data_IF_412636592115
#
_entry.id   IF_412636592115
#
_cell.length_a   1.000
_cell.length_b   1.000
_cell.length_c   1.000
_cell.angle_alpha   90.00
_cell.angle_beta   90.00
_cell.angle_gamma   90.00
#
_symmetry.space_group_name_H-M   'P 1'
#
loop_
_entity.id
_entity.type
_entity.pdbx_description
1 polymer ?
#
# COMPACT_ATOMS: atom_id res chain seq x y z
N UNK A 1 15.76 3.88 24.89
CA UNK A 1 15.40 2.37 24.00
C UNK A 1 14.93 2.51 23.05
N UNK A 2 14.50 4.33 22.19
CA UNK A 2 13.79 4.14 21.08
C UNK A 2 14.33 4.77 19.84
N UNK A 3 15.91 5.33 19.80
CA UNK A 3 16.87 5.64 18.50
C UNK A 3 17.32 4.24 18.24
N UNK A 4 17.57 3.39 18.50
CA UNK A 4 18.35 1.93 18.34
C UNK A 4 17.35 1.41 17.37
N UNK A 5 16.24 1.57 17.79
CA UNK A 5 14.87 0.60 17.19
C UNK A 5 14.83 1.24 15.83
N UNK A 6 14.95 3.03 15.79
CA UNK A 6 14.46 3.12 14.48
C UNK A 6 15.19 3.13 13.56
N UNK A 7 16.63 3.46 13.99
CA UNK A 7 17.66 2.91 12.81
C UNK A 7 17.59 2.04 12.74
N UNK A 8 17.57 0.59 13.46
CA UNK A 8 17.58 -0.83 12.92
C UNK A 8 16.38 -1.00 12.11
N UNK A 9 14.97 -0.08 12.20
CA UNK A 9 13.98 -0.50 11.24
C UNK A 9 13.95 0.31 10.17
N UNK A 10 14.79 1.14 9.91
CA UNK A 10 15.29 2.07 8.70
C UNK A 10 16.12 1.21 7.95
N UNK A 11 17.66 0.77 8.51
CA UNK A 11 18.31 -0.56 7.80
C UNK A 11 17.58 -1.50 7.53
N UNK A 12 16.56 -2.44 7.77
CA UNK A 12 15.49 -3.25 7.68
C UNK A 12 15.42 -2.73 6.16
N UNK A 13 14.62 -1.29 6.27
CA UNK A 13 13.32 -1.09 4.86
C UNK A 13 14.91 -1.41 3.94
N UNK A 14 15.51 -0.46 3.82
CA UNK A 14 16.72 0.12 3.06
C UNK A 14 17.45 -1.97 2.73
N UNK A 15 17.54 -2.37 3.36
CA UNK A 15 18.07 -4.05 2.63
C UNK A 15 16.63 -4.46 2.13
N UNK A 16 15.34 -4.68 2.50
CA UNK A 16 14.15 -5.19 2.02
C UNK A 16 14.47 -4.71 0.45
N UNK A 17 14.16 -3.45 -0.04
CA UNK A 17 14.44 -2.66 -1.44
C UNK A 17 14.89 -2.36 -2.09
N UNK A 18 16.55 -3.75 -1.53
CA UNK A 18 17.53 -3.41 -2.49
C UNK A 18 18.56 -1.95 -2.41
N UNK A 19 18.60 -1.28 -1.70
CA UNK A 19 19.36 -0.05 -1.71
C UNK A 19 20.45 -0.38 -1.16
N UNK A 20 21.16 -1.54 -0.76
CA UNK A 20 22.53 -1.86 -0.53
C UNK A 20 23.61 -2.07 -1.75
N UNK A 21 23.17 -1.71 -2.95
CA UNK A 21 23.94 -2.13 -3.37
C UNK A 21 23.70 -0.53 -4.66
N UNK A 22 22.86 0.19 -4.35
CA UNK A 22 22.70 1.41 -5.29
C UNK A 22 24.02 2.55 -4.95
N UNK A 23 24.34 2.72 -6.34
CA UNK A 23 25.65 4.00 -6.47
C UNK A 23 25.28 5.01 -5.92
N UNK A 24 24.32 5.94 -5.51
CA UNK A 24 23.55 6.77 -5.32
C UNK A 24 23.53 7.09 -3.69
N UNK A 25 23.37 5.77 -3.18
CA UNK A 25 23.51 5.49 -1.47
C UNK A 25 22.06 5.88 -1.21
N UNK A 26 21.69 5.88 0.16
CA UNK A 26 20.34 6.34 0.74
C UNK A 26 19.84 7.62 0.41
N UNK A 27 20.95 8.68 0.39
CA UNK A 27 20.47 10.14 0.20
C UNK A 27 19.71 10.07 -1.12
N UNK A 28 19.55 9.12 -2.22
CA UNK A 28 18.49 8.95 -3.08
C UNK A 28 17.38 8.74 -2.79
N UNK A 29 17.02 7.90 -1.57
CA UNK A 29 16.23 7.89 -1.46
C UNK A 29 14.42 8.12 -1.72
N UNK A 30 13.66 8.71 -2.69
CA UNK A 30 12.65 9.43 -2.49
C UNK A 30 11.73 9.39 -1.58
N UNK A 31 10.68 9.96 -0.94
CA UNK A 31 9.52 9.83 -0.23
C UNK A 31 8.65 8.86 -0.68
N UNK A 32 8.31 7.54 0.01
CA UNK A 32 7.20 6.72 -0.30
C UNK A 32 8.06 5.49 -0.98
N UNK A 33 9.59 5.33 -1.07
CA UNK A 33 10.20 4.63 -2.02
C UNK A 33 10.70 3.69 -1.09
N UNK A 34 10.66 3.41 -0.04
CA UNK A 34 10.57 2.32 1.10
C UNK A 34 9.10 2.14 1.38
N UNK A 35 8.22 2.20 1.14
CA UNK A 35 6.80 2.02 1.75
C UNK A 35 6.38 0.73 0.71
N UNK A 36 5.55 0.09 1.28
CA UNK A 36 5.15 -1.37 0.94
C UNK A 36 3.90 -0.76 0.44
N UNK A 37 3.48 -1.26 -0.75
CA UNK A 37 2.06 -0.56 -1.19
C UNK A 37 1.21 -1.44 -0.63
N UNK A 38 -0.28 -1.31 -0.15
CA UNK A 38 -1.00 -1.97 0.61
C UNK A 38 -1.70 -2.70 -0.49
N UNK A 39 -1.95 -4.17 -0.78
CA UNK A 39 -2.22 -5.19 -1.35
C UNK A 39 -4.32 -5.02 -1.29
N UNK A 40 -4.37 -4.39 -0.38
CA UNK A 40 -6.45 -3.87 -0.32
C UNK A 40 -6.67 -2.96 -1.00
N UNK A 41 -5.53 -1.93 -1.23
CA UNK A 41 -6.11 -0.79 -2.17
C UNK A 41 -6.42 -1.03 -3.40
N UNK A 42 -6.68 -0.16 -3.91
CA UNK A 42 -7.70 -0.29 -5.44
C UNK A 42 -6.37 -0.40 -6.40
N UNK A 43 -5.95 -0.90 -7.31
CA UNK A 43 -4.29 -0.55 -8.32
C UNK A 43 -5.11 -0.54 -9.56
N UNK A 44 -5.20 0.45 -10.29
CA UNK A 44 -5.97 0.06 -11.51
C UNK A 44 -4.92 -0.75 -12.42
N UNK A 45 -5.14 -1.37 -13.17
CA UNK A 45 -4.41 -2.73 -14.07
C UNK A 45 -3.27 -3.06 -12.95
N UNK A 46 -4.03 -3.98 -12.24
CA UNK A 46 -2.63 -4.61 -10.92
C UNK A 46 -3.45 -5.56 -10.31
N UNK A 47 -4.79 -5.18 -9.46
CA UNK A 47 -5.96 -5.88 -8.80
C UNK A 47 -7.01 -5.68 -8.92
N UNK A 48 -7.15 -4.52 -9.80
CA UNK A 48 -8.37 -4.20 -10.41
C UNK A 48 -8.98 -4.86 -11.54
N UNK A 49 -10.51 -5.47 -12.08
CA UNK A 49 -10.61 -5.93 -13.20
C UNK A 49 -10.75 -5.29 -14.34
N UNK A 50 -10.71 -5.81 -14.93
CA UNK A 50 -10.76 -4.12 -16.75
C UNK A 50 -12.17 -3.52 -16.25
N UNK A 51 -12.11 -2.41 -16.89
CA UNK A 51 -13.82 -1.62 -16.63
C UNK A 51 -14.15 -1.47 -15.21
N UNK A 52 -13.47 -1.24 -14.08
CA UNK A 52 -13.64 -1.30 -12.60
C UNK A 52 -14.50 -0.27 -12.37
N UNK A 53 -14.42 0.81 -13.43
CA UNK A 53 -14.99 2.37 -13.21
C UNK A 53 -15.93 2.27 -13.77
N UNK A 54 -16.44 1.54 -14.71
CA UNK A 54 -17.84 1.35 -15.71
C UNK A 54 -18.99 1.06 -15.13
N UNK A 55 -18.62 0.62 -14.18
CA UNK A 55 -20.13 0.26 -13.51
C UNK A 55 -20.01 0.88 -11.53
N UNK A 56 -19.93 1.98 -11.45
CA UNK A 56 -20.69 2.45 -10.55
C UNK A 56 -21.74 2.33 -9.87
N UNK A 57 -22.78 1.44 -10.61
CA UNK A 57 -23.56 0.95 -10.06
C UNK A 57 -24.01 -0.54 -9.53
N UNK A 58 -22.82 -1.43 -9.68
CA UNK A 58 -22.72 -2.61 -9.07
C UNK A 58 -22.09 -3.11 -8.16
N UNK A 59 -21.08 -2.06 -8.07
CA UNK A 59 -19.85 -2.64 -6.87
C UNK A 59 -19.39 -1.24 -6.06
N UNK A 60 -20.51 -0.60 -5.70
CA UNK A 60 -20.79 -0.05 -4.83
C UNK A 60 -21.58 -0.67 -3.90
N UNK A 61 -20.56 -0.86 -2.24
CA UNK A 61 -20.88 -1.46 -1.52
C UNK A 61 -21.35 -2.97 -1.34
N UNK A 62 -20.02 -3.58 -0.47
CA UNK A 62 -20.28 -3.88 1.36
C UNK A 62 -19.71 -3.63 1.98
N UNK A 63 -18.82 -2.51 2.02
CA UNK A 63 -17.95 -2.47 3.17
C UNK A 63 -18.27 -1.53 4.18
N UNK A 64 -19.55 -0.69 3.58
CA UNK A 64 -19.99 0.33 4.47
C UNK A 64 -21.49 0.08 4.55
N UNK A 65 -22.01 -0.89 5.44
CA UNK A 65 -23.00 -1.33 5.98
C UNK A 65 -23.16 -0.30 7.02
N UNK A 66 -23.95 0.92 7.05
CA UNK A 66 -24.40 1.64 7.75
C UNK A 66 -26.16 1.67 8.68
N UNK A 67 -26.75 0.09 7.51
CA UNK A 67 -28.39 0.32 7.61
C UNK A 67 -28.24 -1.61 8.27
N UNK A 68 -28.73 -1.92 8.90
CA UNK A 68 -29.30 -3.04 9.33
C UNK A 68 -30.78 -2.66 8.89
N UNK A 69 -31.19 -3.21 8.00
CA UNK A 69 -32.44 -3.42 7.57
C UNK A 69 -32.74 -4.69 7.03
N UNK A 70 -33.50 -5.73 7.51
CA UNK A 70 -33.88 -6.83 7.18
C UNK A 70 -34.27 -7.03 5.85
N UNK A 71 -34.32 -8.08 4.50
CA UNK A 71 -35.44 -8.89 3.70
C UNK A 71 -35.01 -9.97 4.26
N UNK A 72 -35.60 -11.07 4.76
CA UNK A 72 -36.35 -12.22 4.72
C UNK A 72 -37.47 -12.16 4.17
#
# INVERSE_FOLDING_TARGET
MAHCVRIWRHLKMLKWVGWGHDPDDVEATEEGQLAVECLACPHPGRNLPENWDMHHLTYREPFLRSDLTLVY
#
